data_IF_436472753759
#
_entry.id   IF_436472753759
#
_cell.length_a   1.000
_cell.length_b   1.000
_cell.length_c   1.000
_cell.angle_alpha   90.00
_cell.angle_beta   90.00
_cell.angle_gamma   90.00
#
_symmetry.space_group_name_H-M   'P 1'
#
loop_
_entity.id
_entity.type
_entity.pdbx_description
1 polymer ?
#
# COMPACT_ATOMS: atom_id res chain seq x y z
N UNK A 1 -21.55 -4.55 -0.33
CA UNK A 1 -20.33 -4.49 0.36
C UNK A 1 -19.49 -3.33 1.00
N UNK A 2 -19.59 -2.19 1.78
CA UNK A 2 -19.01 -1.51 2.63
C UNK A 2 -17.59 -1.15 3.05
N UNK A 3 -16.43 -0.65 2.38
CA UNK A 3 -14.93 -0.61 2.64
C UNK A 3 -14.81 0.31 3.20
N UNK A 4 -14.50 0.65 4.50
CA UNK A 4 -13.91 1.49 4.89
C UNK A 4 -12.63 1.74 4.86
N UNK A 5 -11.63 2.71 3.98
CA UNK A 5 -10.69 2.93 3.57
C UNK A 5 -9.67 4.24 4.34
N UNK A 6 -8.37 3.43 4.97
CA UNK A 6 -7.76 4.29 5.41
C UNK A 6 -6.06 3.66 4.83
N UNK A 7 -4.94 4.83 4.71
CA UNK A 7 -3.86 4.70 4.58
C UNK A 7 -2.82 5.81 4.81
N UNK A 8 -1.85 5.70 5.21
CA UNK A 8 -0.51 6.82 5.60
C UNK A 8 -0.79 7.48 7.02
N UNK A 9 -1.46 6.72 7.97
CA UNK A 9 -1.77 7.41 9.10
C UNK A 9 -0.69 8.06 9.97
N UNK A 10 0.29 7.31 9.75
CA UNK A 10 1.78 7.53 10.94
C UNK A 10 1.45 8.23 12.23
N UNK A 11 0.79 7.47 12.22
CA UNK A 11 0.10 7.45 14.14
C UNK A 11 1.55 7.98 14.98
N UNK A 12 3.47 7.48 14.69
CA UNK A 12 3.89 7.55 15.88
C UNK A 12 4.27 9.21 15.43
N UNK A 13 3.42 9.96 14.33
CA UNK A 13 3.86 11.62 14.55
C UNK A 13 2.53 12.36 15.13
N UNK A 14 1.35 11.99 14.58
CA UNK A 14 0.07 12.39 15.22
C UNK A 14 -0.60 11.58 14.73
N UNK A 15 -0.93 11.27 16.61
CA UNK A 15 -2.54 9.87 16.65
C UNK A 15 -3.47 10.34 15.85
N UNK A 16 -4.20 9.70 16.22
CA UNK A 16 -5.62 9.10 15.41
C UNK A 16 -6.78 8.50 15.92
N UNK A 17 -8.10 8.72 16.62
CA UNK A 17 -9.27 7.91 17.09
C UNK A 17 -9.46 6.65 15.97
N UNK A 18 -9.97 5.75 16.48
CA UNK A 18 -10.72 5.02 15.33
C UNK A 18 -12.01 5.89 14.99
N UNK A 19 -12.02 5.78 13.39
CA UNK A 19 -13.28 6.43 13.11
C UNK A 19 -14.49 5.33 13.36
N UNK A 20 -15.67 6.05 13.35
CA UNK A 20 -16.78 4.91 13.74
C UNK A 20 -17.77 5.18 12.44
N UNK A 21 -18.13 4.16 11.59
CA UNK A 21 -18.81 4.67 10.46
C UNK A 21 -19.73 3.19 10.08
N UNK A 22 -20.50 3.29 9.17
CA UNK A 22 -21.38 1.95 8.91
C UNK A 22 -20.83 0.91 7.98
N UNK A 23 -19.40 0.91 7.61
CA UNK A 23 -18.50 0.37 6.89
C UNK A 23 -18.51 -1.53 7.32
N UNK A 24 -18.82 -2.39 6.71
CA UNK A 24 -18.55 -3.84 6.82
C UNK A 24 -17.42 -4.59 6.94
N UNK A 25 -15.95 -3.61 6.41
CA UNK A 25 -14.80 -3.96 6.94
C UNK A 25 -14.25 -2.74 6.24
N UNK A 26 -12.94 -2.79 7.38
CA UNK A 26 -11.63 -1.71 7.16
C UNK A 26 -10.61 -2.04 6.01
N UNK A 27 -10.09 -1.03 5.21
CA UNK A 27 -9.07 -1.19 4.43
C UNK A 27 -7.43 -0.58 5.04
N UNK A 28 -6.70 -1.48 5.36
CA UNK A 28 -5.51 -0.54 5.82
C UNK A 28 -4.54 -0.35 4.85
N UNK A 29 -4.26 0.35 3.51
CA UNK A 29 -3.20 0.38 2.67
C UNK A 29 -1.92 1.00 3.49
N UNK A 30 -1.47 0.78 4.41
CA UNK A 30 -0.03 0.76 4.36
C UNK A 30 0.27 1.87 5.77
N UNK A 31 1.08 2.13 5.73
CA UNK A 31 1.93 2.96 6.86
C UNK A 31 1.19 3.88 7.76
N UNK A 32 0.77 2.88 8.45
CA UNK A 32 -0.16 2.97 9.83
C UNK A 32 0.63 3.59 10.65
N UNK A 33 2.15 2.60 11.96
CA UNK A 33 3.22 2.68 12.56
C UNK A 33 3.86 1.84 12.16
N UNK A 34 4.67 1.45 13.60
CA UNK A 34 5.62 0.37 14.18
C UNK A 34 4.32 -0.72 14.18
N UNK A 35 5.26 -2.06 13.33
CA UNK A 35 4.68 -3.55 13.91
C UNK A 35 3.52 -3.43 15.11
N UNK A 36 4.14 -3.22 16.32
CA UNK A 36 3.89 -3.70 17.28
C UNK A 36 2.37 -2.63 17.68
N UNK A 37 2.62 -1.05 17.19
CA UNK A 37 1.65 -0.52 17.63
C UNK A 37 0.26 -0.05 16.56
N UNK A 38 0.90 -0.85 15.16
CA UNK A 38 -0.13 -0.78 14.29
C UNK A 38 -1.20 -2.13 14.19
N UNK A 39 -0.82 -2.34 14.90
CA UNK A 39 -1.18 -4.17 14.89
C UNK A 39 -2.38 -3.81 16.21
N UNK A 40 -1.77 -3.07 17.66
CA UNK A 40 -2.84 -2.92 18.47
C UNK A 40 -3.39 -1.88 18.02
N UNK A 41 -3.58 -0.78 17.33
CA UNK A 41 -4.52 -0.41 17.02
C UNK A 41 -5.67 -0.37 16.05
N UNK A 42 -4.94 -1.56 14.73
CA UNK A 42 -5.73 -2.03 13.92
C UNK A 42 -6.74 -3.00 14.62
N UNK A 43 -6.45 -3.09 15.80
CA UNK A 43 -7.71 -4.36 16.32
C UNK A 43 -8.32 -3.66 17.64
N UNK A 44 -8.41 -2.29 17.49
CA UNK A 44 -9.28 -1.58 18.04
C UNK A 44 -10.26 -1.31 17.12
N UNK A 45 -10.63 -1.83 16.13
CA UNK A 45 -11.99 -2.01 15.34
C UNK A 45 -13.21 -2.88 15.63
N UNK A 46 -14.40 -2.36 15.95
CA UNK A 46 -15.12 -3.63 16.11
C UNK A 46 -15.57 -4.13 15.00
N UNK A 47 -14.60 -4.09 13.65
CA UNK A 47 -14.63 -5.02 12.57
C UNK A 47 -13.75 -5.56 11.88
N UNK A 48 -13.43 -6.72 11.07
CA UNK A 48 -12.84 -7.20 10.37
C UNK A 48 -11.46 -6.24 9.88
N UNK A 49 -10.75 -6.20 9.56
CA UNK A 49 -9.59 -5.51 9.16
C UNK A 49 -8.69 -6.28 8.35
N UNK A 50 -8.98 -5.78 6.85
CA UNK A 50 -7.62 -6.11 5.94
C UNK A 50 -6.65 -5.28 5.84
N UNK A 51 -5.43 -5.74 6.52
CA UNK A 51 -3.74 -4.75 6.48
C UNK A 51 -3.22 -5.01 5.52
N UNK A 52 -2.67 -4.24 4.48
CA UNK A 52 -1.21 -4.18 4.06
C UNK A 52 -0.27 -3.44 4.69
N UNK A 53 0.80 -4.10 4.79
CA UNK A 53 1.80 -2.89 5.03
C UNK A 53 2.67 -2.30 3.97
N UNK A 54 3.03 -0.76 4.28
CA UNK A 54 3.55 0.05 4.03
C UNK A 54 5.06 -0.38 4.33
N UNK A 55 6.00 0.91 3.61
CA UNK A 55 7.29 1.00 3.50
C UNK A 55 7.53 1.36 5.32
N UNK A 56 7.08 2.09 5.58
CA UNK A 56 7.12 2.32 7.17
C UNK A 56 7.50 1.63 7.90
N UNK A 57 6.17 0.21 8.06
CA UNK A 57 6.13 -0.61 8.90
C UNK A 57 7.65 -1.67 9.49
N UNK A 58 8.71 -1.36 7.70
CA UNK A 58 9.68 -1.67 7.83
C UNK A 58 10.92 -0.99 8.42
N UNK A 59 10.89 -0.22 8.83
CA UNK A 59 11.49 0.60 9.28
C UNK A 59 12.59 0.31 10.28
N UNK A 60 13.58 0.00 10.31
CA UNK A 60 14.55 -0.34 11.69
C UNK A 60 14.22 -2.00 12.16
N UNK A 61 13.53 -2.83 10.89
CA UNK A 61 13.69 -4.36 10.80
C UNK A 61 14.01 -4.51 9.38
N UNK A 62 13.49 -5.89 9.60
CA UNK A 62 13.93 -6.48 7.91
C UNK A 62 12.39 -6.84 7.59
N UNK A 63 12.59 -6.83 5.53
CA UNK A 63 11.35 -7.01 5.03
C UNK A 63 10.36 -8.28 5.70
N UNK A 64 11.02 -9.68 6.29
CA UNK A 64 10.51 -11.15 6.39
C UNK A 64 10.33 -10.72 7.92
N UNK A 65 11.32 -10.62 8.53
CA UNK A 65 11.30 -10.34 9.96
C UNK A 65 9.78 -9.65 10.64
N UNK A 66 9.72 -8.71 10.00
CA UNK A 66 8.85 -7.14 9.55
C UNK A 66 7.31 -8.60 9.84
N UNK A 67 7.27 -8.66 8.36
CA UNK A 67 6.27 -9.47 7.75
C UNK A 67 5.39 -10.52 8.87
N UNK A 68 6.37 -11.46 9.40
CA UNK A 68 6.51 -12.23 10.52
C UNK A 68 5.61 -11.32 11.72
N UNK A 69 6.15 -10.83 12.01
CA UNK A 69 5.91 -10.21 13.04
C UNK A 69 4.62 -9.81 13.35
N UNK A 70 4.16 -8.70 12.39
CA UNK A 70 2.90 -8.02 11.70
C UNK A 70 1.63 -9.94 11.69
N UNK A 71 1.91 -10.31 10.90
CA UNK A 71 1.33 -11.72 11.01
C UNK A 71 0.97 -12.40 12.82
N UNK A 72 2.07 -12.82 13.27
CA UNK A 72 1.72 -13.15 14.46
C UNK A 72 1.17 -12.47 15.69
N UNK A 73 1.39 -10.74 15.36
CA UNK A 73 0.52 -9.89 16.17
C UNK A 73 -1.00 -9.62 16.13
N UNK A 74 -1.07 -9.96 14.51
CA UNK A 74 -2.74 -10.55 14.37
C UNK A 74 -3.09 -11.55 14.55
N UNK A 75 -2.48 -12.88 15.23
CA UNK A 75 -3.01 -14.34 14.86
C UNK A 75 -4.26 -14.13 15.39
N UNK A 76 -5.23 -14.91 15.38
CA UNK A 76 -6.31 -15.10 16.23
C UNK A 76 -7.12 -13.95 16.42
N UNK A 77 -7.34 -12.43 15.74
CA UNK A 77 -8.23 -11.27 16.19
C UNK A 77 -7.97 -11.13 14.50
N UNK A 78 -9.37 -10.05 14.66
CA UNK A 78 -10.18 -9.55 13.59
C UNK A 78 -8.81 -8.99 12.16
N UNK A 79 -7.75 -8.64 12.57
CA UNK A 79 -6.80 -8.11 11.42
C UNK A 79 -6.35 -9.29 10.86
N UNK A 80 -6.29 -9.35 9.58
CA UNK A 80 -5.83 -10.47 8.77
C UNK A 80 -4.68 -9.02 7.87
N UNK A 81 -3.61 -9.55 8.12
CA UNK A 81 -2.36 -9.56 7.26
C UNK A 81 -2.27 -9.55 6.09
N UNK A 82 -1.79 -8.86 4.94
CA UNK A 82 -2.02 -9.07 3.52
C UNK A 82 -0.91 -8.99 2.62
N UNK A 83 0.20 -10.02 2.81
CA UNK A 83 1.29 -9.91 1.92
C UNK A 83 1.34 -11.13 1.05
N UNK A 84 0.94 -10.90 -0.39
CA UNK A 84 1.12 -11.98 -0.98
C UNK A 84 -0.02 -12.62 -0.34
N UNK A 85 -1.21 -11.92 -0.32
CA UNK A 85 -2.62 -13.10 -0.03
C UNK A 85 -3.34 -12.76 -0.51
N UNK A 86 -4.46 -13.44 -0.89
CA UNK A 86 -5.99 -13.47 -1.59
C UNK A 86 -6.92 -14.10 -0.22
N UNK A 87 -8.03 -13.24 0.06
CA UNK A 87 -8.82 -13.85 1.05
C UNK A 87 -10.22 -13.45 0.24
N UNK A 88 -11.43 -14.03 0.58
CA UNK A 88 -12.63 -13.84 -0.28
C UNK A 88 -13.81 -13.50 1.46
N UNK A 89 -14.11 -12.65 1.03
CA UNK A 89 -15.35 -12.25 2.50
C UNK A 89 -16.43 -11.78 1.42
N UNK A 90 -17.68 -12.10 1.85
CA UNK A 90 -18.65 -12.33 1.23
C UNK A 90 -19.13 -12.15 -0.20
N UNK A 91 -18.41 -12.73 -0.81
CA UNK A 91 -18.30 -13.20 -2.39
C UNK A 91 -17.15 -12.18 -3.13
N UNK A 92 -16.57 -11.07 -2.10
CA UNK A 92 -15.68 -10.28 -2.73
C UNK A 92 -14.17 -11.04 -2.76
N UNK A 93 -13.46 -11.13 -3.15
CA UNK A 93 -12.35 -11.35 -3.79
C UNK A 93 -11.47 -10.15 -3.51
N UNK A 94 -10.31 -10.06 -2.04
CA UNK A 94 -9.28 -9.10 -1.86
C UNK A 94 -7.80 -9.69 -1.87
N UNK A 95 -7.27 -9.07 -3.36
CA UNK A 95 -5.74 -9.16 -3.02
C UNK A 95 -4.71 -8.22 -2.59
N UNK A 96 -3.90 -8.81 -1.77
CA UNK A 96 -3.06 -7.61 -1.07
C UNK A 96 -1.61 -8.01 -1.07
N UNK A 97 -0.89 -6.89 -1.41
CA UNK A 97 0.43 -6.95 -1.40
C UNK A 97 1.14 -5.52 -1.08
N UNK A 98 2.65 -5.30 -0.28
CA UNK A 98 2.67 -4.13 -0.72
C UNK A 98 3.51 -3.22 -1.95
N UNK A 99 3.53 -4.19 -3.11
CA UNK A 99 3.87 -4.34 -4.36
C UNK A 99 4.83 -3.18 -4.34
N UNK A 100 5.53 -2.83 -3.33
CA UNK A 100 7.17 -1.64 -4.17
C UNK A 100 7.30 -1.17 -4.94
N UNK A 101 8.41 -0.69 -5.65
CA UNK A 101 8.22 -0.11 -6.75
C UNK A 101 9.95 -0.57 -7.73
N UNK A 102 9.37 -0.59 -9.14
CA UNK A 102 10.56 -1.40 -10.07
C UNK A 102 11.84 -0.03 -10.44
N UNK A 103 11.38 1.06 -10.05
CA UNK A 103 12.41 1.74 -10.76
C UNK A 103 12.29 2.28 -12.11
N UNK A 104 11.36 1.35 -12.92
CA UNK A 104 11.62 1.51 -14.42
C UNK A 104 10.42 2.80 -15.23
N UNK A 105 9.72 3.84 -14.10
CA UNK A 105 8.63 4.62 -14.25
C UNK A 105 9.71 5.57 -15.38
N UNK A 106 10.79 6.22 -15.93
CA UNK A 106 11.26 6.39 -16.85
C UNK A 106 11.78 5.83 -18.12
N UNK A 107 11.81 6.03 -19.63
CA UNK A 107 12.13 5.05 -20.75
C UNK A 107 13.48 5.29 -20.55
N UNK A 108 14.14 6.20 -20.04
CA UNK A 108 15.44 6.19 -20.25
C UNK A 108 16.80 5.72 -19.42
N UNK A 109 17.27 5.35 -19.56
CA UNK A 109 18.52 4.49 -19.03
C UNK A 109 19.32 5.47 -17.70
N UNK A 110 19.52 6.59 -18.13
CA UNK A 110 20.26 7.37 -17.34
C UNK A 110 19.48 8.06 -16.73
N UNK A 111 18.11 8.01 -16.73
CA UNK A 111 17.05 8.55 -15.49
C UNK A 111 16.44 7.73 -14.65
N UNK A 112 16.72 6.49 -15.20
CA UNK A 112 16.12 5.39 -14.16
C UNK A 112 17.58 5.09 -13.08
N UNK A 113 18.89 5.24 -13.79
CA UNK A 113 20.20 4.82 -12.32
C UNK A 113 20.16 6.32 -11.64
N UNK A 114 19.36 7.59 -12.24
CA UNK A 114 19.73 8.68 -11.46
C UNK A 114 18.66 8.95 -10.60
N UNK A 115 17.55 8.13 -10.91
CA UNK A 115 16.27 7.89 -9.64
C UNK A 115 16.25 6.94 -8.61
N UNK A 116 17.44 5.88 -9.01
CA UNK A 116 17.80 4.88 -8.23
C UNK A 116 19.09 5.58 -7.10
N UNK A 117 19.36 6.30 -7.72
CA UNK A 117 20.94 6.90 -6.90
C UNK A 117 19.86 7.93 -5.60
N UNK A 118 19.48 8.70 -6.25
CA UNK A 118 18.38 9.86 -5.58
C UNK A 118 17.58 9.20 -4.86
N UNK A 119 16.74 8.02 -4.61
CA UNK A 119 15.99 7.60 -3.90
C UNK A 119 17.03 6.53 -2.70
N UNK A 120 18.18 6.37 -2.91
CA UNK A 120 19.00 5.72 -2.57
C UNK A 120 19.63 6.66 -1.03
N UNK A 121 19.55 8.23 -1.74
CA UNK A 121 20.20 9.14 -0.63
C UNK A 121 19.27 10.11 -0.16
N UNK A 122 18.03 10.39 -0.48
CA UNK A 122 17.02 10.40 0.07
C UNK A 122 15.91 10.10 0.75
N UNK A 123 15.60 8.87 0.12
CA UNK A 123 14.00 8.03 0.91
C UNK A 123 15.15 6.98 1.98
N UNK A 124 14.04 7.37 3.32
CA UNK A 124 14.85 6.35 4.45
C UNK A 124 14.77 4.56 4.69
N UNK A 125 13.66 4.14 3.30
CA UNK A 125 13.87 3.06 3.42
C UNK A 125 14.88 2.32 3.14
N UNK A 126 15.82 3.21 2.24
CA UNK A 126 17.12 2.52 1.75
C UNK A 126 18.62 2.55 2.97
N UNK A 127 18.23 3.11 3.83
CA UNK A 127 18.65 3.12 5.06
C UNK A 127 18.12 2.81 6.23
N UNK A 128 16.95 2.27 6.43
CA UNK A 128 16.70 2.11 7.90
C UNK A 128 15.47 0.56 7.59
N UNK A 129 15.57 -0.19 6.60
CA UNK A 129 15.17 -1.24 6.44
C UNK A 129 16.75 -2.32 5.70
N UNK A 130 16.31 -3.43 6.52
CA UNK A 130 17.34 -4.42 5.70
C UNK A 130 16.66 -5.82 5.25
N UNK A 131 17.43 -6.34 4.72
CA UNK A 131 16.95 -7.84 4.39
C UNK A 131 17.13 -8.73 5.30
N UNK A 132 16.19 -9.96 5.51
CA UNK A 132 16.70 -10.73 6.61
C UNK A 132 18.43 -11.69 5.45
N UNK A 133 18.67 -12.82 5.89
CA UNK A 133 20.12 -13.81 5.42
C UNK A 133 21.25 -13.12 5.54
N UNK A 134 22.10 -13.12 5.49
CA UNK A 134 23.36 -13.37 5.84
C UNK A 134 23.79 -11.39 5.95
N UNK A 135 24.13 -11.53 7.34
CA UNK A 135 24.58 -10.28 7.34
C UNK A 135 23.82 -8.68 7.39
N UNK A 136 22.33 -9.15 6.80
CA UNK A 136 21.30 -8.19 7.74
C UNK A 136 21.54 -6.58 6.61
N UNK A 137 22.01 -6.80 5.25
CA UNK A 137 22.46 -6.00 4.36
C UNK A 137 21.54 -5.08 4.59
N UNK A 138 21.31 -3.51 3.90
CA UNK A 138 20.40 -2.72 3.49
C UNK A 138 19.56 -2.94 2.35
N UNK A 139 18.01 -2.88 2.49
CA UNK A 139 17.51 -2.99 1.66
C UNK A 139 17.66 -1.39 0.55
N UNK A 140 17.91 -2.18 -0.60
CA UNK A 140 18.37 -1.14 -1.85
C UNK A 140 17.05 -1.06 -2.86
N UNK A 141 17.19 0.26 -4.03
CA UNK A 141 16.29 0.22 -4.75
C UNK A 141 16.30 -0.89 -5.92
N UNK A 142 17.17 -1.88 -6.06
CA UNK A 142 17.55 -3.25 -6.76
C UNK A 142 16.30 -4.10 -6.15
N UNK A 143 16.84 -4.27 -4.85
CA UNK A 143 15.94 -5.32 -4.21
C UNK A 143 14.14 -4.71 -4.07
N UNK A 144 13.70 -3.18 -4.22
CA UNK A 144 12.46 -3.35 -4.25
C UNK A 144 11.79 -3.47 -5.64
N UNK A 145 12.86 -3.67 -6.77
CA UNK A 145 12.28 -4.01 -8.09
C UNK A 145 12.20 -5.21 -7.83
N UNK A 146 12.97 -6.01 -7.22
CA UNK A 146 12.89 -7.44 -7.41
C UNK A 146 11.64 -7.78 -6.51
N UNK A 147 11.39 -7.19 -5.48
CA UNK A 147 10.08 -7.22 -4.78
C UNK A 147 8.57 -6.89 -5.20
N UNK A 148 8.80 -5.89 -6.07
CA UNK A 148 8.20 -5.14 -7.36
C UNK A 148 7.56 -6.41 -8.33
N UNK A 149 8.83 -7.48 -8.86
CA UNK A 149 8.24 -8.56 -9.94
C UNK A 149 8.15 -9.57 -9.21
N UNK A 150 8.35 -9.81 -8.28
CA UNK A 150 7.57 -10.93 -7.65
C UNK A 150 5.95 -10.39 -7.36
N UNK A 151 5.91 -9.62 -6.59
CA UNK A 151 4.55 -9.16 -6.17
C UNK A 151 3.69 -8.85 -7.40
N UNK A 152 4.05 -7.87 -8.28
CA UNK A 152 3.26 -7.82 -10.00
C UNK A 152 3.22 -9.52 -10.86
N UNK A 153 3.97 -10.21 -10.64
CA UNK A 153 3.76 -11.74 -10.90
C UNK A 153 3.09 -12.38 -10.22
N UNK A 154 2.59 -12.45 -8.85
CA UNK A 154 1.51 -12.78 -7.67
C UNK A 154 0.38 -12.44 -8.09
N UNK A 155 0.33 -11.19 -8.28
CA UNK A 155 -0.94 -10.20 -8.53
C UNK A 155 -1.47 -11.06 -9.87
N UNK A 156 -0.66 -10.86 -11.05
CA UNK A 156 -1.12 -11.26 -12.32
C UNK A 156 -1.50 -12.70 -12.52
N UNK A 157 -0.60 -13.44 -11.66
CA UNK A 157 -1.00 -14.94 -11.89
C UNK A 157 -2.79 -14.93 -10.82
N UNK A 158 -3.01 -14.77 -9.80
CA UNK A 158 -4.37 -14.65 -9.15
C UNK A 158 -5.45 -13.81 -10.19
N UNK A 159 -4.97 -12.45 -10.39
CA UNK A 159 -6.32 -12.38 -11.58
C UNK A 159 -6.34 -12.89 -12.65
N UNK A 160 -5.27 -13.61 -13.23
CA UNK A 160 -5.73 -14.68 -14.04
C UNK A 160 -6.49 -16.06 -13.90
N UNK A 161 -6.80 -15.87 -12.74
CA UNK A 161 -7.35 -16.96 -12.01
C UNK A 161 -9.66 -16.49 -11.88
N UNK A 162 -9.95 -17.73 -12.37
CA UNK A 162 -11.26 -17.26 -12.18
C UNK A 162 -11.86 -17.00 -11.13
N UNK A 163 -12.88 -15.94 -10.75
CA UNK A 163 -13.54 -15.53 -9.93
C UNK A 163 -14.93 -15.19 -10.06
N UNK A 164 -16.00 -15.68 -9.49
CA UNK A 164 -17.43 -15.25 -9.99
C UNK A 164 -17.82 -14.12 -9.08
N UNK A 165 -17.19 -13.18 -8.49
CA UNK A 165 -17.69 -11.90 -7.62
C UNK A 165 -16.60 -10.77 -7.87
N UNK A 166 -16.96 -10.02 -7.59
CA UNK A 166 -15.96 -8.45 -7.83
C UNK A 166 -14.25 -8.65 -6.73
N UNK A 167 -13.37 -8.12 -7.71
CA UNK A 167 -11.97 -7.95 -6.94
C UNK A 167 -11.33 -6.60 -6.61
N UNK A 168 -10.94 -6.86 -5.62
CA UNK A 168 -10.10 -5.67 -5.12
C UNK A 168 -8.93 -6.57 -4.82
N UNK A 169 -7.86 -5.21 -5.36
CA UNK A 169 -6.86 -4.83 -4.74
C UNK A 169 -6.74 -4.07 -3.91
N UNK A 170 -5.49 -4.58 -3.22
CA UNK A 170 -5.16 -3.68 -2.24
C UNK A 170 -3.55 -3.26 -2.26
N UNK A 171 -2.57 -2.29 -2.52
CA UNK A 171 -1.22 -2.16 -2.53
C UNK A 171 -0.89 -1.03 -1.68
N UNK A 172 0.16 -0.97 -0.91
CA UNK A 172 1.26 0.41 -0.68
C UNK A 172 1.24 1.07 -1.32
N UNK A 173 2.16 0.63 -2.54
CA UNK A 173 2.67 1.53 -3.46
C UNK A 173 1.72 1.79 -4.83
N UNK A 174 1.90 2.98 -5.42
CA UNK A 174 1.37 3.27 -6.18
C UNK A 174 0.95 2.44 -7.66
N UNK A 175 0.00 1.95 -8.16
CA UNK A 175 0.05 0.98 -9.71
C UNK A 175 0.19 1.69 -11.26
N UNK A 176 0.19 3.34 -10.94
CA UNK A 176 -0.29 4.10 -11.99
C UNK A 176 0.38 5.63 -12.11
N UNK A 177 0.95 5.90 -13.27
CA UNK A 177 1.44 6.90 -13.05
C UNK A 177 0.03 8.24 -13.26
N UNK A 178 -0.78 8.35 -12.79
CA UNK A 178 -1.72 8.92 -12.58
C UNK A 178 -1.84 9.34 -10.97
N UNK A 179 -1.83 8.21 -9.87
CA UNK A 179 -0.76 8.49 -8.99
C UNK A 179 0.08 9.84 -8.72
N UNK A 180 0.72 10.85 -9.67
CA UNK A 180 1.41 11.47 -9.41
C UNK A 180 1.22 12.74 -9.70
N UNK A 181 1.25 13.52 -8.20
CA UNK A 181 0.37 15.20 -8.08
C UNK A 181 1.33 15.77 -9.17
N UNK A 182 0.61 16.81 -10.03
CA UNK A 182 1.38 17.56 -10.65
C UNK A 182 2.19 18.45 -10.06
N UNK A 183 2.52 18.46 -9.35
CA UNK A 183 3.50 19.44 -8.32
C UNK A 183 5.12 18.25 -7.90
N UNK A 184 4.65 16.82 -8.49
CA UNK A 184 5.99 16.26 -8.68
C UNK A 184 6.56 16.09 -9.83
N UNK A 185 5.89 16.22 -10.93
CA UNK A 185 5.73 15.61 -12.19
C UNK A 185 7.00 15.24 -12.56
N UNK A 186 8.08 16.46 -12.37
CA UNK A 186 9.42 16.09 -12.98
C UNK A 186 10.43 15.13 -11.75
N UNK A 187 9.55 14.72 -10.84
CA UNK A 187 10.69 14.38 -9.52
C UNK A 187 11.45 12.98 -10.07
N UNK A 188 12.23 12.56 -9.87
CA UNK A 188 12.66 11.46 -9.61
C UNK A 188 12.19 10.74 -8.79
N UNK A 189 12.73 11.09 -8.15
CA UNK A 189 11.42 10.38 -6.86
C UNK A 189 10.50 9.90 -6.73
N UNK A 190 9.17 9.72 -7.92
CA UNK A 190 8.29 9.37 -8.23
C UNK A 190 8.99 8.18 -8.77
N UNK A 191 9.83 7.26 -8.97
CA UNK A 191 10.17 6.04 -9.46
C UNK A 191 10.06 5.49 -7.90
N UNK A 192 10.14 5.76 -6.78
CA UNK A 192 10.26 5.31 -5.77
C UNK A 192 8.57 5.00 -5.22
N UNK A 193 7.85 5.86 -5.87
CA UNK A 193 6.65 6.33 -5.15
C UNK A 193 5.67 5.04 -5.92
N UNK A 194 6.04 4.75 -7.39
CA UNK A 194 4.69 4.74 -8.47
C UNK A 194 5.58 4.13 -9.53
N UNK A 195 5.15 2.63 -10.02
CA UNK A 195 5.44 1.73 -10.83
C UNK A 195 4.04 1.97 -11.96
N UNK A 196 4.62 1.97 -13.49
CA UNK A 196 3.40 1.53 -14.47
C UNK A 196 3.02 -0.12 -14.53
N UNK A 197 1.78 -0.34 -13.64
CA UNK A 197 1.63 -1.84 -13.08
C UNK A 197 -0.01 -1.51 -13.94
N UNK A 198 -0.38 -0.87 -14.98
CA UNK A 198 -1.67 -0.86 -15.68
C UNK A 198 -1.90 -1.96 -16.21
N UNK A 199 -0.86 -2.47 -16.60
CA UNK A 199 -1.17 -3.91 -17.37
C UNK A 199 -1.91 -5.21 -16.36
N UNK A 200 -1.67 -5.14 -15.20
CA UNK A 200 -2.70 -5.65 -13.87
C UNK A 200 -3.98 -5.12 -13.93
N UNK A 201 -3.64 -4.10 -14.53
CA UNK A 201 -5.53 -3.05 -14.45
C UNK A 201 -6.62 -3.04 -15.30
N UNK A 202 -7.76 -3.65 -15.10
CA UNK A 202 -8.77 -3.97 -16.17
C UNK A 202 -10.43 -4.18 -15.33
N UNK A 203 -11.18 -3.19 -16.13
CA UNK A 203 -12.84 -3.72 -15.24
C UNK A 203 -13.23 -5.63 -15.51
N UNK A 204 -12.60 -5.87 -16.10
CA UNK A 204 -12.84 -7.42 -16.41
C UNK A 204 -12.09 -8.21 -14.87
N UNK A 205 -11.54 -7.86 -14.55
CA UNK A 205 -10.55 -8.38 -13.49
C UNK A 205 -9.99 -7.60 -12.10
N UNK A 206 -10.71 -6.66 -12.54
CA UNK A 206 -10.46 -5.30 -11.18
C UNK A 206 -11.49 -4.52 -10.99
N UNK A 207 -12.58 -4.52 -9.81
CA UNK A 207 -13.62 -3.47 -9.33
C UNK A 207 -12.91 -2.77 -8.91
N UNK A 208 -12.40 -2.32 -8.03
CA UNK A 208 -11.58 -1.70 -7.38
C UNK A 208 -10.03 -1.71 -6.68
N UNK A 209 -9.23 -0.63 -6.99
CA UNK A 209 -7.64 -0.88 -6.54
C UNK A 209 -7.80 0.15 -5.54
N UNK A 210 -7.25 -0.08 -4.51
CA UNK A 210 -6.85 0.63 -3.23
C UNK A 210 -5.31 0.71 -3.23
N UNK A 211 -4.73 1.70 -2.73
CA UNK A 211 -3.25 1.96 -2.59
C UNK A 211 -2.95 3.60 -1.84
N UNK A 212 -1.74 3.89 -1.15
CA UNK A 212 -1.65 4.43 -0.36
C UNK A 212 0.16 5.36 -0.82
N UNK A 213 0.81 5.61 0.08
CA UNK A 213 2.19 6.00 -0.21
C UNK A 213 2.02 7.49 -0.60
N UNK A 214 1.71 7.85 -1.58
CA UNK A 214 1.73 9.54 -2.47
C UNK A 214 1.40 10.32 -1.78
N UNK A 215 0.96 10.37 -0.29
CA UNK A 215 0.59 11.37 0.45
C UNK A 215 -0.59 12.22 -0.03
N UNK A 216 -0.79 12.36 -1.00
CA UNK A 216 -2.33 12.88 -1.82
C UNK A 216 -3.33 12.28 -2.23
N UNK A 217 -4.54 12.73 -1.96
CA UNK A 217 -5.47 11.66 -2.23
C UNK A 217 -6.11 11.73 -4.16
N UNK A 218 -6.62 9.91 -4.51
CA UNK A 218 -6.27 10.14 -6.01
C UNK A 218 -8.19 9.24 -6.07
N UNK A 219 -8.86 9.12 -6.77
CA UNK A 219 -10.28 8.96 -7.34
C UNK A 219 -9.76 9.18 -8.54
N UNK A 220 -9.77 7.94 -9.68
CA UNK A 220 -9.52 7.66 -11.51
C UNK A 220 -10.01 6.55 -11.62
N UNK A 221 -9.91 6.60 -12.76
CA UNK A 221 -9.97 5.22 -13.85
C UNK A 221 -9.34 4.46 -14.64
N UNK A 222 -8.65 3.54 -14.35
CA UNK A 222 -8.05 3.39 -15.39
C UNK A 222 -8.60 1.81 -16.39
N UNK A 223 -8.69 1.50 -17.66
CA UNK A 223 -9.51 0.71 -17.88
C UNK A 223 -10.49 -0.17 -17.40
N UNK A 224 -11.30 0.69 -17.34
CA UNK A 224 -12.77 0.75 -16.29
C UNK A 224 -12.66 0.72 -14.44
N UNK A 225 -11.34 -0.33 -14.08
CA UNK A 225 -11.52 0.01 -12.81
C UNK A 225 -11.35 1.16 -11.85
N UNK A 226 -12.00 1.63 -10.72
CA UNK A 226 -11.59 2.94 -10.18
C UNK A 226 -10.22 2.19 -9.57
N UNK A 227 -9.53 3.50 -9.42
CA UNK A 227 -8.06 3.52 -8.41
C UNK A 227 -8.64 4.68 -7.36
N UNK A 228 -8.20 4.15 -5.99
CA UNK A 228 -8.38 5.24 -4.87
C UNK A 228 -6.88 5.43 -4.28
N UNK A 229 -7.18 6.41 -3.53
CA UNK A 229 -6.03 6.40 -2.82
C UNK A 229 -6.49 7.55 -1.94
N UNK A 230 -6.33 7.42 -0.25
CA UNK A 230 -7.01 7.98 0.73
C UNK A 230 -6.22 8.51 2.06
N UNK A 231 -5.06 8.78 1.77
CA UNK A 231 -3.49 9.17 2.65
C UNK A 231 -3.74 9.73 3.39
N UNK A 232 -3.78 10.43 4.92
CA UNK A 232 -3.56 10.82 5.66
C UNK A 232 -2.26 11.69 5.66
N UNK A 233 -0.94 11.27 5.46
CA UNK A 233 0.14 11.83 5.39
C UNK A 233 0.38 11.88 7.18
N UNK A 234 1.93 12.93 7.08
CA UNK A 234 2.29 13.14 8.66
C UNK A 234 0.95 14.28 9.19
N UNK A 235 0.71 13.91 10.32
CA UNK A 235 -0.11 14.90 11.09
C UNK A 235 0.72 15.63 11.54
N UNK A 236 0.88 17.23 11.88
CA UNK A 236 1.58 17.47 12.68
C UNK A 236 0.71 18.72 13.26
N UNK A 237 0.92 19.01 14.83
CA UNK A 237 0.01 19.93 15.66
C UNK A 237 -1.55 19.86 15.07
N UNK A 238 -2.21 18.90 14.91
CA UNK A 238 -3.44 18.49 14.34
C UNK A 238 -3.81 18.90 13.63
N UNK A 239 -2.82 19.16 12.33
CA UNK A 239 -3.00 18.98 10.75
C UNK A 239 -2.17 18.59 10.08
N UNK A 240 -3.19 17.78 8.99
CA UNK A 240 -2.92 16.67 8.09
C UNK A 240 -2.03 17.13 7.05
N UNK A 241 -1.05 16.37 6.33
CA UNK A 241 -0.38 17.00 5.16
C UNK A 241 -1.61 16.63 4.18
N UNK A 242 -2.23 15.95 4.23
CA UNK A 242 -2.86 15.63 3.25
C UNK A 242 -4.64 16.45 3.66
N UNK A 243 -4.67 17.65 2.79
CA UNK A 243 -6.19 18.27 3.46
C UNK A 243 -7.19 17.53 2.79
N UNK A 244 -7.66 16.85 1.63
CA UNK A 244 -8.10 15.90 1.04
C UNK A 244 -8.54 14.51 2.32
N UNK A 245 -8.04 14.15 2.72
CA UNK A 245 -8.00 13.07 4.01
C UNK A 245 -9.08 13.10 4.29
N UNK A 246 -10.14 12.13 4.15
CA UNK A 246 -11.45 11.94 5.09
C UNK A 246 -11.17 10.60 5.83
N UNK A 247 -11.20 10.95 7.14
CA UNK A 247 -11.44 9.67 7.43
C UNK A 247 -12.68 8.73 7.95
N UNK A 248 -12.99 9.51 7.39
CA UNK A 248 -14.91 8.58 7.20
C UNK A 248 -15.06 8.12 5.83
N UNK A 249 -13.96 7.91 4.79
CA UNK A 249 -14.29 7.49 3.83
C UNK A 249 -14.83 5.45 3.33
N UNK A 250 -15.85 5.90 3.16
CA UNK A 250 -16.70 4.70 2.85
C UNK A 250 -16.74 4.30 1.32
N UNK A 251 -16.65 3.37 0.54
CA UNK A 251 -16.70 2.77 -0.73
C UNK A 251 -17.41 1.58 -0.92
N UNK A 252 -18.59 1.77 -1.70
CA UNK A 252 -19.25 0.41 -1.87
C UNK A 252 -18.71 -0.76 -3.03
N UNK A 253 -18.61 -1.84 -3.07
CA UNK A 253 -17.99 -2.51 -3.82
C UNK A 253 -19.31 -3.75 -4.12
N UNK A 254 -19.28 -4.60 -5.43
CA UNK A 254 -20.71 -5.61 -4.88
C UNK A 254 -21.73 -5.39 -5.71
N UNK A 255 -21.83 -4.50 -6.39
CA UNK A 255 -23.17 -4.19 -7.23
C UNK A 255 -23.40 -4.41 -8.73
#
# INVERSE_FOLDING_TARGET
MKLHILSDLHLGVGGLGHPRNDADLVILAGDITRPREAAAWAQGFDKPVLYVPGNHEFYGGSIEGTLAELKRLCAGTPVQVLDDTEVIIGGVRFLGSTLWTDFRLFDDEARRAASKAEAQRLMRDFSRITLDGAAGRVFTPDDSATLFDRHATWLDTRLSAPHDGPTVVVTHHAPSRRSIHPRFADSLLNAGFVSDAERLIGADRVQLWIHGHTHDSFDYRVHGTRVLCNPRGYAKDGVNENPLFDPDLVVEVGQ
#
